data_IF_980620335136
#
_entry.id   IF_980620335136
#
_cell.length_a   1.000
_cell.length_b   1.000
_cell.length_c   1.000
_cell.angle_alpha   90.00
_cell.angle_beta   90.00
_cell.angle_gamma   90.00
#
_symmetry.space_group_name_H-M   'P 1'
#
loop_
_entity.id
_entity.type
_entity.pdbx_description
1 polymer ?
#
# COMPACT_ATOMS: atom_id res chain seq x y z
N UNK A 1 8.48 26.01 8.48
CA UNK A 1 8.67 24.30 7.49
C UNK A 1 9.00 25.01 6.10
N UNK A 2 9.33 24.20 5.39
CA UNK A 2 9.99 24.31 3.97
C UNK A 2 8.40 24.23 3.10
N UNK A 3 8.07 25.00 2.32
CA UNK A 3 6.82 25.14 1.35
C UNK A 3 6.73 23.81 0.48
N UNK A 4 7.92 22.96 0.30
CA UNK A 4 7.82 21.79 -0.32
C UNK A 4 7.57 20.48 0.78
N UNK A 5 8.09 20.42 2.00
CA UNK A 5 7.71 19.82 2.89
C UNK A 5 6.12 19.89 3.21
N UNK A 6 5.35 20.76 3.42
CA UNK A 6 4.08 21.08 3.18
C UNK A 6 3.45 20.60 2.22
N UNK A 7 3.77 20.76 1.30
CA UNK A 7 3.20 19.77 -0.36
C UNK A 7 3.26 18.91 -0.08
N UNK A 8 3.89 18.08 0.22
CA UNK A 8 4.68 16.66 0.67
C UNK A 8 3.83 15.95 1.56
N UNK A 9 3.77 16.83 2.90
CA UNK A 9 3.01 16.59 3.60
C UNK A 9 1.05 16.16 3.04
N UNK A 10 0.82 17.46 2.38
CA UNK A 10 -0.93 17.41 1.89
C UNK A 10 -0.71 16.64 0.95
N UNK A 11 0.24 16.29 0.22
CA UNK A 11 -0.69 15.19 -0.70
C UNK A 11 -0.82 13.82 -0.07
N UNK A 12 -0.07 13.24 1.06
CA UNK A 12 -0.11 12.33 2.20
C UNK A 12 -1.88 12.55 2.68
N UNK A 13 -2.01 14.05 3.27
CA UNK A 13 -3.58 13.97 3.46
C UNK A 13 -4.50 14.05 2.94
N UNK A 14 -4.43 14.76 1.54
CA UNK A 14 -5.19 14.60 0.20
C UNK A 14 -5.78 13.24 0.08
N UNK A 15 -4.54 12.20 0.00
CA UNK A 15 -5.07 10.80 -0.01
C UNK A 15 -5.76 10.35 0.79
N UNK A 16 -5.48 10.45 2.25
CA UNK A 16 -6.01 9.86 3.09
C UNK A 16 -7.59 10.75 3.60
N UNK A 17 -8.02 11.34 2.64
CA UNK A 17 -8.78 12.19 3.07
C UNK A 17 -10.82 11.83 3.13
N UNK A 18 -10.34 10.41 1.96
CA UNK A 18 -11.71 9.92 1.77
C UNK A 18 -11.70 8.84 2.96
N UNK A 19 -10.62 8.69 3.68
CA UNK A 19 -11.20 7.34 4.60
C UNK A 19 -10.81 7.85 5.65
N UNK A 20 -10.37 9.11 6.51
CA UNK A 20 -10.26 9.77 7.92
C UNK A 20 -11.71 10.49 8.02
N UNK A 21 -12.27 10.80 9.04
CA UNK A 21 -13.40 11.78 9.12
C UNK A 21 -12.74 13.19 9.57
N UNK A 22 -13.83 13.68 8.98
CA UNK A 22 -13.35 15.22 9.05
C UNK A 22 -11.33 15.83 8.57
N UNK A 23 -11.27 14.65 8.00
CA UNK A 23 -9.36 15.31 7.52
C UNK A 23 -9.84 16.23 6.56
N UNK A 24 -10.40 16.36 5.63
CA UNK A 24 -10.60 17.38 4.47
C UNK A 24 -10.20 18.89 4.77
N UNK A 25 -11.50 18.95 6.20
CA UNK A 25 -11.68 20.04 6.79
C UNK A 25 -10.60 20.59 7.85
N UNK A 26 -9.67 19.72 8.62
CA UNK A 26 -8.76 19.77 9.50
C UNK A 26 -7.25 20.13 8.36
N UNK A 27 -7.43 19.70 7.34
CA UNK A 27 -6.05 19.85 6.15
C UNK A 27 -6.35 21.76 5.66
N UNK A 28 -7.50 22.08 5.23
CA UNK A 28 -8.22 23.13 4.50
C UNK A 28 -7.31 24.46 5.18
N UNK A 29 -7.20 24.86 6.25
CA UNK A 29 -6.39 26.27 6.32
C UNK A 29 -4.93 25.46 6.34
N UNK A 30 -4.35 24.61 6.27
CA UNK A 30 -3.14 24.19 5.76
C UNK A 30 -2.63 24.32 4.15
N UNK A 31 -3.41 24.31 3.64
CA UNK A 31 -3.57 24.30 1.98
C UNK A 31 -3.98 25.41 1.93
N UNK A 32 -4.27 26.71 2.69
CA UNK A 32 -4.54 28.13 2.36
C UNK A 32 -3.11 28.91 2.67
N UNK A 33 -2.31 28.23 3.36
CA UNK A 33 -0.05 28.52 3.42
C UNK A 33 0.06 28.22 1.96
N UNK A 34 0.06 27.65 1.20
CA UNK A 34 0.44 27.68 0.11
C UNK A 34 -0.06 28.62 -1.31
N UNK A 35 -1.04 29.13 -1.23
CA UNK A 35 -1.39 30.54 -1.83
C UNK A 35 -0.60 31.14 -2.21
N UNK A 36 -0.83 32.09 -3.42
CA UNK A 36 0.81 32.99 -3.70
C UNK A 36 0.27 33.99 -2.48
N UNK A 37 -0.65 34.37 -2.16
CA UNK A 37 -0.97 35.63 -1.32
C UNK A 37 -1.18 35.22 0.26
N UNK A 38 -1.82 33.77 0.19
CA UNK A 38 -2.22 33.75 1.16
C UNK A 38 -0.70 34.44 2.88
N UNK A 39 -1.21 34.20 3.91
CA UNK A 39 -0.23 34.00 5.07
C UNK A 39 1.03 33.00 4.85
N UNK A 40 2.54 32.88 4.56
CA UNK A 40 3.65 32.03 4.42
C UNK A 40 4.20 31.34 5.84
N UNK A 41 3.84 32.03 6.97
CA UNK A 41 4.30 31.74 8.27
C UNK A 41 3.66 30.96 8.81
N UNK A 42 4.61 29.29 8.89
CA UNK A 42 4.05 28.62 9.67
C UNK A 42 3.63 28.81 11.37
N UNK A 43 2.78 28.84 12.21
CA UNK A 43 2.55 29.27 13.37
C UNK A 43 2.02 28.25 14.38
N UNK A 44 2.03 28.68 15.35
CA UNK A 44 1.55 27.71 16.63
C UNK A 44 0.04 26.88 16.15
N UNK A 45 -0.86 27.43 15.60
CA UNK A 45 -1.72 26.89 15.14
C UNK A 45 -1.77 25.82 14.23
N UNK A 46 -1.08 25.93 12.92
CA UNK A 46 -0.46 25.15 11.85
C UNK A 46 -0.04 23.56 12.74
N UNK A 47 0.67 24.01 13.67
CA UNK A 47 1.54 23.50 14.29
C UNK A 47 0.22 22.23 15.09
N UNK A 48 0.23 22.45 15.77
CA UNK A 48 -1.47 22.17 16.52
C UNK A 48 -2.30 21.19 15.61
N UNK A 49 -2.91 21.78 14.23
CA UNK A 49 -2.87 21.30 13.15
C UNK A 49 -2.86 20.03 12.46
N UNK A 50 -1.33 19.78 12.65
CA UNK A 50 -0.12 18.73 12.02
C UNK A 50 -0.54 17.80 13.14
N UNK A 51 -0.26 17.91 14.43
CA UNK A 51 -0.66 17.13 15.43
C UNK A 51 -1.73 16.32 15.27
N UNK A 52 -2.80 16.95 15.32
CA UNK A 52 -4.45 16.30 14.90
C UNK A 52 -4.42 15.75 14.14
N UNK A 53 -3.72 16.09 12.62
CA UNK A 53 -4.27 15.46 11.44
C UNK A 53 -3.26 13.91 11.44
N UNK A 54 -2.02 14.30 12.63
CA UNK A 54 -1.47 12.58 12.37
C UNK A 54 -1.80 12.08 13.69
N UNK A 55 -2.75 12.31 14.84
CA UNK A 55 -3.29 11.47 15.45
C UNK A 55 -4.43 10.67 14.89
N UNK A 56 -4.88 11.55 14.18
CA UNK A 56 -6.11 11.09 13.18
C UNK A 56 -5.70 9.54 12.65
N UNK A 57 -4.80 9.28 12.17
CA UNK A 57 -3.64 7.81 11.46
C UNK A 57 -4.43 6.86 12.01
N UNK A 58 -5.30 6.15 11.43
CA UNK A 58 -5.41 4.63 12.42
C UNK A 58 -4.05 3.74 13.11
N UNK A 59 -4.27 3.13 14.08
CA UNK A 59 -2.93 2.41 14.50
C UNK A 59 -2.71 1.70 13.82
N UNK A 60 -1.00 0.89 13.56
CA UNK A 60 -0.86 0.35 12.33
C UNK A 60 -1.15 -1.37 12.94
N UNK A 61 -2.09 -1.48 14.82
CA UNK A 61 -2.29 -2.96 14.89
C UNK A 61 -4.08 -2.63 15.34
N UNK A 62 -4.50 -1.69 14.61
CA UNK A 62 -6.10 -1.61 14.26
C UNK A 62 -6.80 -2.69 13.78
N UNK A 63 -8.10 -3.26 14.43
CA UNK A 63 -8.36 -4.57 13.67
C UNK A 63 -8.56 -4.23 12.35
N UNK A 64 -8.34 -5.75 11.73
CA UNK A 64 -8.37 -5.96 10.59
C UNK A 64 -10.10 -5.25 10.15
N UNK A 65 -10.89 -5.31 10.46
CA UNK A 65 -12.55 -4.78 10.18
C UNK A 65 -12.81 -3.10 10.12
N UNK A 66 -11.88 -2.29 10.70
CA UNK A 66 -11.79 -1.16 10.62
C UNK A 66 -10.80 -0.40 8.90
N UNK A 67 -10.21 -1.81 8.40
CA UNK A 67 -9.39 -1.28 6.92
C UNK A 67 -10.24 -1.07 5.87
N UNK A 68 -9.84 -0.23 4.95
CA UNK A 68 -10.61 0.74 3.89
C UNK A 68 -10.15 0.42 2.79
N UNK A 69 -10.96 -0.08 1.72
CA UNK A 69 -10.35 -0.49 0.42
C UNK A 69 -9.79 1.09 -0.08
N UNK A 70 -8.91 1.30 -0.43
CA UNK A 70 -7.77 2.49 -1.25
C UNK A 70 -7.99 2.63 -2.71
N UNK A 71 -7.85 1.69 -2.89
CA UNK A 71 -7.54 1.34 -4.17
C UNK A 71 -7.52 -0.43 -5.23
N UNK A 72 -8.34 -0.44 -5.81
CA UNK A 72 -8.10 -1.79 -7.13
C UNK A 72 -7.25 -1.92 -8.41
N UNK A 73 -7.15 -3.19 -8.70
CA UNK A 73 -5.79 -3.12 -10.29
C UNK A 73 -6.31 -4.56 -10.36
N UNK A 74 -6.37 -5.30 -11.67
CA UNK A 74 -6.55 -6.07 -12.03
C UNK A 74 -6.04 -5.98 -13.21
N UNK A 75 -5.67 -7.24 -14.07
CA UNK A 75 -5.17 -7.41 -15.38
C UNK A 75 -4.75 -8.90 -15.76
N UNK A 76 -4.63 -8.92 -17.16
CA UNK A 76 -4.44 -10.24 -18.04
C UNK A 76 -3.23 -9.99 -18.32
N UNK A 77 -2.41 -11.44 -17.84
CA UNK A 77 -1.14 -11.63 -18.20
C UNK A 77 -0.97 -12.49 -18.79
N UNK A 78 -0.38 -12.39 -20.05
CA UNK A 78 0.03 -13.73 -20.70
C UNK A 78 0.98 -14.55 -20.09
N UNK A 79 0.39 -15.57 -20.01
CA UNK A 79 1.73 -16.16 -19.23
C UNK A 79 2.09 -17.38 -20.12
N UNK A 80 3.35 -17.60 -20.37
CA UNK A 80 3.82 -19.29 -20.36
C UNK A 80 3.45 -20.29 -19.88
N UNK A 81 3.70 -21.33 -20.07
CA UNK A 81 3.27 -22.61 -19.27
C UNK A 81 4.02 -22.25 -18.26
N UNK A 82 3.64 -21.74 -17.36
CA UNK A 82 4.48 -21.99 -16.07
C UNK A 82 3.24 -22.60 -14.57
N UNK A 83 4.07 -22.83 -14.11
CA UNK A 83 3.27 -23.93 -12.89
C UNK A 83 2.08 -22.54 -11.89
N UNK A 84 1.48 -23.02 -11.21
CA UNK A 84 0.71 -21.97 -10.41
C UNK A 84 1.23 -21.61 -8.98
N UNK A 85 2.06 -21.74 -9.18
CA UNK A 85 2.60 -21.05 -8.10
C UNK A 85 3.62 -19.88 -8.37
N UNK A 86 4.55 -19.96 -9.33
CA UNK A 86 5.08 -18.64 -10.16
C UNK A 86 3.77 -17.87 -10.81
N UNK A 87 2.52 -18.35 -10.86
CA UNK A 87 1.08 -17.44 -11.61
C UNK A 87 1.24 -16.60 -10.28
N UNK A 88 1.35 -17.26 -8.90
CA UNK A 88 1.02 -16.42 -7.58
C UNK A 88 1.76 -15.26 -7.67
N UNK A 89 2.97 -15.54 -7.53
CA UNK A 89 4.10 -15.14 -7.38
C UNK A 89 4.08 -13.79 -8.31
N UNK A 90 3.62 -14.22 -9.48
CA UNK A 90 3.91 -13.20 -10.99
C UNK A 90 2.23 -12.20 -10.35
N UNK A 91 1.64 -12.51 -10.05
CA UNK A 91 0.56 -11.54 -9.15
C UNK A 91 0.62 -10.46 -8.26
N UNK A 92 1.64 -11.17 -7.50
CA UNK A 92 2.28 -10.36 -6.27
C UNK A 92 3.15 -9.40 -6.66
N UNK A 93 3.88 -10.00 -7.70
CA UNK A 93 4.84 -9.14 -8.31
C UNK A 93 3.97 -7.80 -8.97
N UNK A 94 3.39 -7.83 -9.69
CA UNK A 94 2.69 -6.83 -10.90
C UNK A 94 1.84 -6.53 -9.83
N UNK A 95 0.92 -7.12 -8.77
CA UNK A 95 0.06 -6.01 -7.68
C UNK A 95 1.32 -4.89 -7.17
N UNK A 96 2.46 -5.17 -6.34
CA UNK A 96 3.31 -4.45 -5.73
C UNK A 96 3.96 -3.10 -6.80
N UNK A 97 4.06 -3.60 -7.96
CA UNK A 97 4.79 -2.59 -8.98
C UNK A 97 3.74 -1.40 -9.58
N UNK A 98 2.08 -2.58 -9.56
CA UNK A 98 1.09 -0.94 -9.79
C UNK A 98 0.65 0.06 -8.99
N UNK A 99 0.64 -0.89 -7.35
CA UNK A 99 1.18 0.06 -6.36
C UNK A 99 2.40 0.69 -5.66
N UNK A 100 3.32 0.80 -6.75
CA UNK A 100 4.56 1.34 -6.03
C UNK A 100 4.14 3.08 -5.14
N UNK A 101 3.79 3.78 -6.36
CA UNK A 101 3.73 5.10 -5.90
C UNK A 101 2.61 4.94 -4.20
N UNK A 102 1.96 4.28 -3.70
CA UNK A 102 1.28 3.94 -2.39
C UNK A 102 2.10 3.67 -1.39
N UNK A 103 3.00 2.25 -1.73
CA UNK A 103 3.57 1.79 -0.96
C UNK A 103 4.71 2.65 -0.46
N UNK A 104 5.48 3.88 -0.87
CA UNK A 104 6.18 4.65 -0.48
C UNK A 104 6.51 4.73 1.03
N UNK A 105 5.82 4.24 2.05
CA UNK A 105 5.71 3.69 3.19
C UNK A 105 6.87 3.21 3.82
N UNK A 106 7.53 2.43 2.52
CA UNK A 106 8.54 0.94 2.58
C UNK A 106 8.28 -0.15 3.45
N UNK A 107 7.16 -0.37 4.74
CA UNK A 107 6.55 -0.76 5.10
C UNK A 107 4.78 -1.30 5.23
N UNK A 108 4.93 -2.47 4.40
CA UNK A 108 3.34 -3.11 4.16
C UNK A 108 3.23 -4.19 4.68
N UNK A 109 1.52 -5.18 4.62
CA UNK A 109 1.29 -6.28 4.50
C UNK A 109 0.89 -6.59 2.91
N UNK A 110 1.20 -7.76 2.29
CA UNK A 110 0.89 -8.45 1.79
C UNK A 110 -0.06 -9.94 1.75
N UNK A 111 -1.25 -10.21 1.65
CA UNK A 111 -2.25 -11.02 1.74
C UNK A 111 -2.65 -11.83 1.08
N UNK A 112 -1.98 -13.34 0.88
CA UNK A 112 -2.27 -13.84 -0.28
C UNK A 112 -2.53 -15.15 0.45
N UNK A 113 -3.56 -15.96 0.12
CA UNK A 113 -4.25 -17.60 0.20
C UNK A 113 -3.14 -18.50 -0.84
N UNK A 114 -2.15 -18.29 -0.93
CA UNK A 114 -0.79 -18.90 -1.56
C UNK A 114 0.09 -19.14 -0.26
N UNK A 115 -0.25 -19.87 0.66
CA UNK A 115 0.83 -20.83 1.79
C UNK A 115 2.13 -20.85 1.21
N UNK A 116 2.71 -21.22 0.00
CA UNK A 116 4.01 -21.58 -0.27
C UNK A 116 4.83 -20.23 -0.46
N UNK A 117 3.75 -18.98 -0.58
CA UNK A 117 5.08 -17.61 -0.39
C UNK A 117 4.26 -17.13 0.73
N UNK A 118 3.81 -17.62 1.97
CA UNK A 118 3.80 -17.07 3.11
C UNK A 118 4.58 -18.12 4.16
N UNK A 119 4.96 -19.51 3.64
CA UNK A 119 6.21 -20.53 4.25
C UNK A 119 7.94 -19.99 3.58
N UNK A 120 7.86 -19.47 2.41
CA UNK A 120 8.86 -18.92 2.25
C UNK A 120 9.51 -17.94 2.82
N UNK A 121 8.43 -17.07 3.29
CA UNK A 121 9.23 -15.21 3.44
C UNK A 121 8.97 -15.58 5.06
N UNK A 122 8.50 -16.37 5.78
CA UNK A 122 8.47 -16.53 7.49
C UNK A 122 9.75 -17.43 7.52
N UNK A 123 10.27 -18.19 6.88
CA UNK A 123 11.48 -18.85 6.84
C UNK A 123 12.43 -18.50 7.51
N UNK A 124 13.07 -18.47 8.58
CA UNK A 124 14.06 -17.63 9.48
C UNK A 124 15.16 -18.18 9.21
N UNK A 125 15.33 -19.79 8.09
CA UNK A 125 16.87 -19.74 7.85
C UNK A 125 16.50 -21.14 6.76
N UNK A 126 16.48 -20.70 5.16
CA UNK A 126 17.36 -22.33 4.44
C UNK A 126 17.39 -21.87 3.00
N UNK A 127 18.18 -21.44 2.22
CA UNK A 127 18.33 -21.99 0.96
C UNK A 127 17.28 -20.67 0.08
N UNK A 128 18.52 -20.17 -0.56
CA UNK A 128 17.75 -18.85 -1.45
C UNK A 128 17.32 -20.14 -2.70
N UNK A 129 16.05 -19.52 -2.70
CA UNK A 129 15.44 -20.70 -4.47
C UNK A 129 16.17 -20.19 -5.51
N UNK A 130 16.59 -20.86 -6.33
CA UNK A 130 16.68 -21.01 -7.69
C UNK A 130 16.10 -20.95 -8.31
N UNK A 131 14.67 -20.64 -8.38
CA UNK A 131 13.57 -20.50 -9.52
C UNK A 131 13.21 -19.04 -9.75
N UNK A 132 13.56 -18.87 -10.41
CA UNK A 132 13.31 -17.75 -11.55
C UNK A 132 12.30 -16.26 -10.71
N UNK A 133 10.82 -17.00 -10.67
CA UNK A 133 9.66 -16.30 -9.57
C UNK A 133 10.05 -15.81 -8.46
N UNK A 134 11.06 -16.38 -7.60
CA UNK A 134 11.39 -16.16 -6.40
C UNK A 134 12.46 -15.22 -6.37
N UNK A 135 13.36 -15.32 -7.08
CA UNK A 135 14.49 -14.43 -7.20
C UNK A 135 13.79 -12.67 -7.43
N UNK A 136 12.79 -12.86 -8.46
CA UNK A 136 12.04 -11.83 -9.22
C UNK A 136 11.59 -10.89 -7.89
N UNK A 137 10.85 -11.88 -7.48
CA UNK A 137 9.68 -11.02 -6.19
C UNK A 137 11.14 -10.65 -4.92
N UNK A 138 11.92 -11.11 -4.48
CA UNK A 138 12.96 -11.04 -4.10
C UNK A 138 13.44 -9.88 -4.07
N UNK A 139 14.17 -9.43 -5.10
CA UNK A 139 15.01 -8.47 -5.94
C UNK A 139 13.97 -6.96 -5.80
N UNK A 140 12.62 -7.46 -6.62
CA UNK A 140 11.43 -6.20 -6.26
C UNK A 140 11.36 -5.60 -4.84
N UNK A 141 11.38 -6.51 -3.55
CA UNK A 141 11.36 -6.54 -2.55
C UNK A 141 12.43 -6.01 -1.80
N UNK A 142 13.39 -6.38 -1.92
CA UNK A 142 15.09 -5.92 -1.40
C UNK A 142 15.18 -4.91 -2.19
N UNK A 143 15.52 -4.63 -3.25
CA UNK A 143 15.90 -3.47 -4.65
C UNK A 143 14.91 -2.25 -4.11
N UNK A 144 14.01 -2.59 -3.97
CA UNK A 144 12.57 -0.92 -3.53
C UNK A 144 13.17 -0.88 -1.83
N UNK A 145 14.15 -1.47 -1.26
CA UNK A 145 14.10 -1.46 0.26
C UNK A 145 12.65 -1.68 0.93
N UNK A 146 11.42 -2.18 0.54
CA UNK A 146 10.53 -2.70 1.49
C UNK A 146 10.52 -3.58 1.84
N UNK A 147 10.07 -3.61 3.62
CA UNK A 147 10.17 -4.11 4.41
C UNK A 147 8.37 -5.01 4.52
N UNK A 148 8.22 -5.91 3.59
CA UNK A 148 7.09 -6.79 3.81
C UNK A 148 6.86 -7.74 4.87
N UNK A 149 5.77 -7.97 4.79
CA UNK A 149 4.87 -8.73 5.85
C UNK A 149 4.34 -9.48 4.80
N UNK A 150 4.40 -10.87 4.88
CA UNK A 150 3.57 -12.27 4.23
C UNK A 150 2.85 -12.55 4.84
N UNK A 151 1.69 -12.41 4.74
CA UNK A 151 0.35 -13.02 6.01
C UNK A 151 -0.74 -14.00 5.32
N UNK A 152 -0.82 -15.12 5.14
CA UNK A 152 -1.93 -16.06 5.08
C UNK A 152 -3.60 -15.68 5.09
N UNK A 153 -3.85 -15.52 4.38
CA UNK A 153 -5.57 -15.16 4.43
C UNK A 153 -6.59 -16.40 3.54
N UNK A 154 -7.39 -16.85 4.65
CA UNK A 154 -8.32 -17.88 4.01
C UNK A 154 -9.10 -17.30 2.84
N UNK A 155 -9.45 -18.34 2.05
CA UNK A 155 -10.05 -18.37 0.74
C UNK A 155 -11.43 -17.52 0.96
N UNK A 156 -12.19 -17.38 1.62
CA UNK A 156 -13.26 -17.05 2.04
C UNK A 156 -13.56 -15.89 2.47
N UNK A 157 -11.83 -14.90 3.06
CA UNK A 157 -11.57 -13.54 3.46
C UNK A 157 -11.06 -13.09 2.36
N UNK A 158 -10.47 -13.70 1.43
CA UNK A 158 -9.93 -13.32 -0.33
C UNK A 158 -11.12 -13.04 -1.26
N UNK A 159 -12.50 -12.43 -1.10
CA UNK A 159 -13.44 -12.69 -1.68
C UNK A 159 -13.29 -11.67 -2.64
N UNK A 160 -12.67 -10.62 -2.56
CA UNK A 160 -12.63 -9.35 -3.42
C UNK A 160 -11.69 -9.66 -4.45
N UNK A 161 -10.34 -10.01 -4.23
CA UNK A 161 -9.35 -10.84 -4.88
C UNK A 161 -9.75 -11.53 -6.19
N UNK A 162 -10.77 -12.55 -5.58
CA UNK A 162 -11.31 -13.45 -5.90
C UNK A 162 -12.18 -12.75 -7.21
N UNK A 163 -13.34 -11.99 -6.84
CA UNK A 163 -13.86 -11.90 -7.92
C UNK A 163 -12.89 -11.21 -8.92
N UNK A 164 -12.25 -10.57 -8.52
CA UNK A 164 -11.19 -9.06 -9.75
C UNK A 164 -10.28 -10.67 -10.46
N UNK A 165 -10.18 -11.29 -10.06
CA UNK A 165 -9.06 -12.56 -10.55
C UNK A 165 -10.02 -13.68 -11.56
N UNK A 166 -11.16 -14.03 -11.24
CA UNK A 166 -12.32 -15.02 -11.71
C UNK A 166 -13.22 -14.25 -13.15
N UNK A 167 -13.34 -12.74 -12.32
CA UNK A 167 -14.25 -11.82 -13.50
C UNK A 167 -13.82 -11.72 -14.49
N UNK A 168 -13.74 -12.48 -15.92
CA UNK A 168 -13.19 -11.79 -17.52
C UNK A 168 -14.01 -10.62 -17.47
N UNK A 169 -14.84 -10.39 -17.33
CA UNK A 169 -15.46 -8.48 -17.08
C UNK A 169 -14.57 -7.57 -16.60
N UNK A 170 -14.39 -7.93 -15.37
CA UNK A 170 -13.68 -6.49 -14.60
C UNK A 170 -12.13 -6.86 -15.02
N UNK A 171 -11.58 -7.60 -15.96
CA UNK A 171 -10.02 -7.83 -16.04
C UNK A 171 -9.98 -6.65 -17.36
N UNK A 172 -9.87 -5.21 -17.25
CA UNK A 172 -9.20 -4.57 -17.90
C UNK A 172 -7.87 -4.85 -18.06
#
# INVERSE_FOLDING_TARGET
MIRKTLQQFLRIVNYARNYIENLAKLAGPLYAKLIKNGQKHFNSDDIRLVRIIKEKKPHKYSPKTEEKICRYASGKYKLKTINNIDREILVVINAINTFRLYLGLKEFTVRTDCEAICKYYNKVNSKKSSTRGWILLEDIVTGNGYKVIFEHIKEKDNTLSDIFSRSSILQE
#
